data_IF_826259723312
#
_entry.id   IF_826259723312
#
_cell.length_a   1.000
_cell.length_b   1.000
_cell.length_c   1.000
_cell.angle_alpha   90.00
_cell.angle_beta   90.00
_cell.angle_gamma   90.00
#
_symmetry.space_group_name_H-M   'P 1'
#
loop_
_entity.id
_entity.type
_entity.pdbx_description
1 polymer ?
#
# COMPACT_ATOMS: atom_id res chain seq x y z
N UNK A 1 -3.56 19.99 19.06
CA UNK A 1 -3.90 18.48 18.15
C UNK A 1 -3.32 19.23 16.78
N UNK A 2 -4.37 19.71 16.04
CA UNK A 2 -4.45 19.76 14.59
C UNK A 2 -2.81 20.65 14.27
N UNK A 3 -2.98 21.81 14.54
CA UNK A 3 -1.65 22.82 14.46
C UNK A 3 -0.01 21.96 14.64
N UNK A 4 0.11 20.83 15.39
CA UNK A 4 0.90 19.98 15.57
C UNK A 4 1.35 19.07 15.03
N UNK A 5 0.27 18.04 14.27
CA UNK A 5 0.35 17.38 13.10
C UNK A 5 0.56 18.26 11.56
N UNK A 6 0.22 19.15 11.60
CA UNK A 6 0.48 20.05 10.43
C UNK A 6 1.95 20.42 10.53
N UNK A 7 2.61 20.57 11.67
CA UNK A 7 3.94 20.92 11.85
C UNK A 7 4.80 19.29 11.52
N UNK A 8 4.31 18.56 11.84
CA UNK A 8 5.09 17.61 11.48
C UNK A 8 5.40 17.20 10.46
N UNK A 9 4.03 17.49 9.48
CA UNK A 9 4.13 17.13 8.54
C UNK A 9 4.93 18.02 7.13
N UNK A 10 4.95 19.13 8.02
CA UNK A 10 5.95 19.89 7.10
C UNK A 10 7.37 19.39 7.38
N UNK A 11 8.01 19.30 8.47
CA UNK A 11 9.02 19.19 9.04
C UNK A 11 9.37 18.10 8.26
N UNK A 12 8.65 16.71 8.13
CA UNK A 12 8.79 15.45 7.17
C UNK A 12 8.62 15.89 5.79
N UNK A 13 8.10 17.03 5.21
CA UNK A 13 8.02 17.76 3.87
C UNK A 13 6.58 16.97 3.45
N UNK A 14 5.97 16.61 3.80
CA UNK A 14 5.02 16.19 2.56
C UNK A 14 4.10 16.62 1.89
N UNK A 15 4.01 17.62 1.95
CA UNK A 15 3.81 18.65 1.60
C UNK A 15 3.75 19.23 0.23
N UNK A 16 4.89 18.41 -0.40
CA UNK A 16 5.88 18.98 -1.48
C UNK A 16 5.14 17.38 -2.94
N UNK A 17 4.05 17.85 -3.70
CA UNK A 17 3.89 17.16 -4.64
C UNK A 17 4.40 17.21 -5.90
N UNK A 18 4.45 16.95 -7.75
CA UNK A 18 5.26 16.65 -8.46
C UNK A 18 5.29 17.89 -8.62
N UNK A 19 6.30 17.97 -9.76
CA UNK A 19 6.67 19.08 -10.86
C UNK A 19 5.10 19.86 -11.60
N UNK A 20 5.01 20.75 -11.55
CA UNK A 20 4.07 21.53 -12.74
C UNK A 20 3.61 20.97 -13.65
N UNK A 21 4.19 20.73 -15.00
CA UNK A 21 3.92 19.82 -15.98
C UNK A 21 3.31 18.38 -15.41
N UNK A 22 2.81 17.57 -14.67
CA UNK A 22 2.57 16.37 -13.90
C UNK A 22 1.81 16.31 -13.41
N UNK A 23 0.95 17.95 -13.68
CA UNK A 23 -0.33 17.40 -12.56
C UNK A 23 -1.18 16.90 -13.08
N UNK A 24 -3.00 16.83 -12.57
CA UNK A 24 -4.05 16.64 -13.25
C UNK A 24 -4.75 17.73 -12.35
N UNK A 25 -5.60 18.59 -13.39
CA UNK A 25 -6.72 19.10 -13.17
C UNK A 25 -7.71 19.05 -11.96
N UNK A 26 -7.61 17.73 -11.77
CA UNK A 26 -9.05 17.47 -10.39
C UNK A 26 -8.15 17.29 -9.36
N UNK A 27 -7.07 17.77 -9.20
CA UNK A 27 -6.23 17.69 -8.02
C UNK A 27 -6.27 19.16 -7.34
N UNK A 28 -6.97 20.54 -8.40
CA UNK A 28 -6.94 21.73 -7.73
C UNK A 28 -7.22 22.23 -6.52
N UNK A 29 -8.16 21.71 -6.05
CA UNK A 29 -8.71 22.42 -4.85
C UNK A 29 -7.58 21.56 -3.56
N UNK A 30 -7.15 20.62 -3.58
CA UNK A 30 -6.21 20.53 -2.78
C UNK A 30 -4.65 20.91 -3.09
N UNK A 31 -4.50 21.98 -3.90
CA UNK A 31 -2.90 22.82 -4.20
C UNK A 31 -3.18 24.13 -3.45
N UNK A 32 -2.37 24.50 -3.14
CA UNK A 32 -1.91 25.50 -2.60
C UNK A 32 -1.59 27.14 -3.43
N UNK A 33 -0.23 26.53 -3.64
CA UNK A 33 0.57 27.23 -4.89
C UNK A 33 1.71 26.40 -5.59
N UNK A 34 2.19 26.26 -6.42
CA UNK A 34 3.53 26.14 -7.21
C UNK A 34 4.57 26.60 -6.43
N UNK A 35 5.55 26.29 -6.22
CA UNK A 35 7.18 27.14 -5.60
C UNK A 35 8.44 26.50 -6.29
N UNK A 36 9.06 26.72 -7.26
CA UNK A 36 9.83 26.71 -7.96
C UNK A 36 9.78 25.30 -9.19
N UNK A 37 8.43 25.65 -9.48
CA UNK A 37 7.87 24.59 -10.50
C UNK A 37 7.38 23.12 -9.83
N UNK A 38 7.60 23.40 -8.12
CA UNK A 38 6.54 21.96 -7.80
C UNK A 38 5.45 22.45 -6.81
N UNK A 39 4.35 21.87 -7.33
CA UNK A 39 3.30 22.13 -6.12
C UNK A 39 3.34 21.67 -5.11
N UNK A 40 2.62 22.53 -3.93
CA UNK A 40 2.45 22.30 -2.85
C UNK A 40 1.20 22.08 -2.67
N UNK A 41 0.85 21.38 -1.98
CA UNK A 41 -0.62 20.34 -1.46
C UNK A 41 -0.45 20.96 0.18
N UNK A 42 -2.02 21.33 -0.21
CA UNK A 42 -2.59 21.83 1.28
C UNK A 42 -2.71 20.85 2.30
N UNK A 43 -2.21 21.00 3.34
CA UNK A 43 -2.37 20.02 4.52
C UNK A 43 -3.45 20.56 5.52
N UNK A 44 -3.68 21.41 5.35
CA UNK A 44 -5.25 22.13 6.34
C UNK A 44 -6.30 20.71 5.50
N UNK A 45 -6.21 21.18 4.55
CA UNK A 45 -7.14 19.91 4.08
C UNK A 45 -7.03 18.50 3.85
N UNK A 46 -5.32 18.64 3.78
CA UNK A 46 -5.17 16.99 4.06
C UNK A 46 -5.58 16.42 5.37
N UNK A 47 -5.33 17.19 6.67
CA UNK A 47 -5.59 17.03 7.85
C UNK A 47 -7.27 16.46 7.56
N UNK A 48 -8.09 17.75 6.86
CA UNK A 48 -9.61 17.30 6.99
C UNK A 48 -9.99 15.88 6.32
N UNK A 49 -9.22 16.03 5.49
CA UNK A 49 -9.27 14.47 4.90
C UNK A 49 -9.16 12.94 5.48
N UNK A 50 -7.98 13.10 6.06
CA UNK A 50 -7.24 12.26 6.97
C UNK A 50 -8.41 11.85 8.16
N UNK A 51 -8.89 12.57 9.03
CA UNK A 51 -10.14 12.52 10.10
C UNK A 51 -11.10 11.50 9.23
N UNK A 52 -11.69 12.25 8.07
CA UNK A 52 -12.95 11.51 7.04
C UNK A 52 -12.38 9.59 6.60
N UNK A 53 -11.32 9.99 6.46
CA UNK A 53 -10.86 8.49 6.32
C UNK A 53 -10.14 7.44 7.52
N UNK A 54 -10.27 8.36 8.50
CA UNK A 54 -9.96 7.75 9.47
C UNK A 54 -11.19 6.93 10.64
N UNK A 55 -12.18 7.81 10.49
CA UNK A 55 -13.64 7.72 10.74
C UNK A 55 -13.90 6.43 9.99
N UNK A 56 -14.34 6.45 8.53
CA UNK A 56 -14.64 5.52 7.50
C UNK A 56 -13.39 4.02 8.02
N UNK A 57 -12.25 4.15 7.86
CA UNK A 57 -11.57 2.80 8.29
C UNK A 57 -11.73 2.40 10.02
N UNK A 58 -11.95 3.05 10.61
CA UNK A 58 -12.45 3.09 12.04
C UNK A 58 -14.00 2.08 12.32
N UNK A 59 -14.56 2.47 11.40
CA UNK A 59 -15.68 1.99 10.84
C UNK A 59 -15.61 0.47 10.47
N UNK A 60 -14.99 0.52 9.00
CA UNK A 60 -14.75 -1.02 8.95
C UNK A 60 -14.53 -1.75 9.71
N UNK A 61 -13.69 -1.25 10.42
CA UNK A 61 -12.35 -2.21 11.35
C UNK A 61 -13.39 -2.42 12.57
N UNK A 62 -14.46 -1.85 13.03
CA UNK A 62 -14.93 -2.33 14.28
C UNK A 62 -16.74 -3.18 13.74
N UNK A 63 -16.55 -3.60 12.51
CA UNK A 63 -17.32 -4.43 11.71
C UNK A 63 -16.58 -5.50 10.97
N UNK A 64 -14.83 -5.61 11.89
CA UNK A 64 -13.93 -7.16 11.36
C UNK A 64 -13.77 -7.12 9.92
N UNK A 65 -13.90 -6.06 9.25
CA UNK A 65 -14.24 -6.18 7.98
C UNK A 65 -11.88 -5.94 7.28
N UNK A 66 -11.89 -6.66 6.45
CA UNK A 66 -10.02 -6.84 6.13
C UNK A 66 -10.25 -5.90 5.41
N UNK A 67 -8.90 -5.18 5.78
CA UNK A 67 -8.33 -4.44 4.58
C UNK A 67 -6.69 -4.66 4.33
N UNK A 68 -6.46 -3.84 3.07
CA UNK A 68 -5.66 -4.77 2.01
C UNK A 68 -4.84 -3.02 1.69
N UNK A 69 -3.52 -3.61 2.78
CA UNK A 69 -2.40 -2.03 2.52
C UNK A 69 -1.73 -2.57 1.02
N UNK A 70 -1.19 -1.58 0.41
CA UNK A 70 -0.83 -1.44 -0.61
C UNK A 70 0.78 -0.43 -1.40
N UNK A 71 1.35 -0.66 -1.40
CA UNK A 71 2.06 -0.03 -1.30
C UNK A 71 3.94 -0.53 -2.32
N UNK A 72 3.87 -0.24 -3.23
CA UNK A 72 4.78 -1.25 -4.59
C UNK A 72 6.11 -0.35 -4.64
N UNK A 73 5.63 0.83 -4.00
CA UNK A 73 7.24 1.88 -4.42
C UNK A 73 8.40 1.61 -3.52
N UNK A 74 9.37 1.42 -3.59
CA UNK A 74 10.35 0.68 -2.65
C UNK A 74 11.12 2.24 -1.34
N UNK A 75 10.46 3.33 -1.11
CA UNK A 75 10.04 4.06 -0.55
C UNK A 75 8.80 4.04 0.35
N UNK A 76 8.03 3.13 -0.01
CA UNK A 76 6.66 2.83 0.73
C UNK A 76 6.73 1.42 0.97
N UNK A 77 7.44 0.74 0.68
CA UNK A 77 6.93 -1.07 0.86
C UNK A 77 7.30 -1.51 2.51
N UNK A 78 8.35 -0.84 2.95
CA UNK A 78 9.06 -1.40 4.07
C UNK A 78 7.53 -0.80 5.62
N UNK A 79 7.21 0.86 5.16
CA UNK A 79 6.65 1.57 5.80
C UNK A 79 4.90 1.05 5.68
N UNK A 80 4.50 -0.15 4.63
CA UNK A 80 3.32 -0.46 4.44
C UNK A 80 3.01 -1.76 4.98
N UNK A 81 3.78 -2.46 5.00
CA UNK A 81 4.82 -3.84 5.49
C UNK A 81 4.21 -3.82 7.01
N UNK A 82 5.00 -2.93 7.83
CA UNK A 82 5.12 -2.49 8.89
C UNK A 82 3.39 -2.35 9.44
N UNK A 83 3.11 -1.33 9.23
CA UNK A 83 1.92 -0.89 9.51
C UNK A 83 0.61 -2.04 8.89
N UNK A 84 0.86 -2.69 8.45
CA UNK A 84 -0.06 -4.11 7.67
C UNK A 84 0.33 -5.30 8.74
N UNK A 85 1.28 -5.05 9.34
CA UNK A 85 1.53 -6.73 10.48
C UNK A 85 1.16 -6.16 11.47
N UNK A 86 1.37 -4.15 12.17
CA UNK A 86 0.92 -4.02 13.41
C UNK A 86 -0.57 -4.14 13.61
N UNK A 87 -1.06 -3.85 12.45
CA UNK A 87 -2.79 -3.85 12.22
C UNK A 87 -3.36 -5.36 12.21
N UNK A 88 -2.55 -6.67 11.77
CA UNK A 88 -3.04 -7.89 11.85
C UNK A 88 -3.69 -7.84 10.55
N UNK A 89 -3.30 -6.65 9.43
CA UNK A 89 -4.02 -6.81 8.59
C UNK A 89 -3.29 -7.42 6.81
N UNK A 90 -4.03 -7.82 6.02
CA UNK A 90 -2.94 -7.74 4.50
C UNK A 90 -2.28 -6.87 3.89
N UNK A 91 -1.26 -6.89 3.10
CA UNK A 91 -1.06 -6.54 2.79
C UNK A 91 0.39 -6.87 1.28
N UNK A 92 0.10 -5.96 -0.06
CA UNK A 92 0.77 -6.08 -1.20
C UNK A 92 2.30 -4.85 -1.18
N UNK A 93 3.03 -5.37 -0.96
CA UNK A 93 4.40 -4.18 -0.83
C UNK A 93 5.38 -4.58 -2.07
N UNK A 94 4.99 -5.37 -3.09
CA UNK A 94 6.32 -5.72 -4.56
C UNK A 94 6.04 -5.38 -5.34
N UNK A 95 5.06 -5.76 -6.02
CA UNK A 95 4.48 -5.99 -6.89
C UNK A 95 2.61 -6.35 -7.14
N UNK A 96 1.56 -5.40 -7.65
CA UNK A 96 0.55 -5.65 -8.05
C UNK A 96 0.24 -5.92 -9.21
N UNK A 97 -0.64 -7.41 -9.48
CA UNK A 97 -0.40 -8.52 -10.26
C UNK A 97 -2.32 -7.39 -10.86
N UNK A 98 -1.57 -7.55 -12.16
CA UNK A 98 -3.37 -7.24 -12.68
C UNK A 98 -4.47 -8.48 -12.57
N UNK A 99 -5.31 -8.24 -12.35
CA UNK A 99 -6.32 -9.27 -12.21
C UNK A 99 -6.29 -9.59 -10.41
N UNK A 100 -5.51 -9.53 -9.50
CA UNK A 100 -5.39 -10.02 -8.13
C UNK A 100 -7.05 -9.95 -7.79
N UNK A 101 -7.62 -8.69 -7.65
CA UNK A 101 -9.03 -8.56 -7.22
C UNK A 101 -9.92 -8.77 -7.95
N UNK A 102 -9.88 -9.03 -9.47
CA UNK A 102 -10.83 -9.22 -10.40
C UNK A 102 -11.17 -10.76 -10.86
N UNK A 103 -9.78 -11.57 -10.87
CA UNK A 103 -9.24 -12.86 -11.30
C UNK A 103 -8.96 -13.78 -10.34
N UNK A 104 -9.88 -13.76 -9.43
CA UNK A 104 -9.95 -14.86 -7.66
C UNK A 104 -9.27 -16.35 -8.24
N UNK A 105 -10.05 -16.60 -9.07
CA UNK A 105 -9.58 -17.99 -9.50
C UNK A 105 -7.74 -18.38 -10.30
N UNK A 106 -7.89 -17.36 -10.98
CA UNK A 106 -6.20 -17.25 -11.16
C UNK A 106 -5.48 -17.11 -10.08
N UNK A 107 -5.84 -16.30 -9.12
CA UNK A 107 -5.27 -16.37 -7.90
C UNK A 107 -5.16 -17.35 -6.50
N UNK A 108 -6.18 -17.67 -6.76
CA UNK A 108 -5.96 -19.05 -5.91
C UNK A 108 -5.14 -20.14 -6.04
N UNK A 109 -5.16 -20.23 -7.78
CA UNK A 109 -4.26 -21.06 -8.32
C UNK A 109 -2.76 -21.62 -8.23
N UNK A 110 -2.37 -20.41 -8.25
CA UNK A 110 -1.24 -19.55 -7.54
C UNK A 110 -0.67 -19.34 -5.72
N UNK A 111 -1.71 -19.52 -5.24
CA UNK A 111 -1.96 -19.70 -3.81
C UNK A 111 -1.38 -21.00 -3.38
N UNK A 112 -2.01 -21.90 -4.00
CA UNK A 112 -2.24 -23.19 -4.00
C UNK A 112 -0.72 -24.17 -4.38
N UNK A 113 -0.23 -23.20 -5.73
CA UNK A 113 1.07 -24.00 -5.91
C UNK A 113 2.04 -23.37 -5.05
N UNK A 114 2.11 -22.02 -4.39
CA UNK A 114 2.70 -21.39 -3.47
C UNK A 114 2.79 -22.46 -2.09
N UNK A 115 1.84 -22.88 -1.30
CA UNK A 115 1.37 -24.05 -0.63
C UNK A 115 1.78 -25.52 -0.62
N UNK A 116 2.02 -25.71 -2.27
CA UNK A 116 2.46 -26.95 -2.55
C UNK A 116 4.07 -26.86 -2.67
N UNK A 117 4.50 -26.08 -3.25
CA UNK A 117 5.92 -25.79 -2.64
C UNK A 117 6.72 -25.43 -1.85
N UNK A 118 5.87 -24.73 -0.33
CA UNK A 118 6.61 -24.82 1.45
C UNK A 118 6.39 -25.98 1.46
N UNK A 119 5.40 -26.74 0.75
CA UNK A 119 5.19 -28.35 1.32
C UNK A 119 6.26 -29.39 1.01
N UNK A 120 6.71 -29.35 -0.18
CA UNK A 120 7.11 -30.12 -1.16
C UNK A 120 8.55 -30.74 -0.76
N UNK A 121 9.45 -29.68 -0.28
CA UNK A 121 10.64 -30.21 1.00
C UNK A 121 10.61 -31.35 1.84
N UNK A 122 9.58 -31.26 2.52
CA UNK A 122 8.88 -32.58 3.41
C UNK A 122 8.33 -33.94 2.66
N UNK A 123 7.89 -33.43 1.19
CA UNK A 123 7.37 -34.97 1.07
C UNK A 123 8.20 -36.02 0.44
N UNK A 124 7.32 -36.76 0.38
CA UNK A 124 8.48 -38.16 0.22
C UNK A 124 8.71 -37.79 -1.24
N UNK A 125 8.18 -37.21 -2.21
CA UNK A 125 8.50 -37.26 -3.13
C UNK A 125 9.73 -35.92 -3.74
N UNK A 126 10.37 -35.49 -2.72
CA UNK A 126 11.17 -34.12 -3.60
C UNK A 126 12.56 -35.11 -3.13
N UNK A 127 12.67 -36.24 -2.76
CA UNK A 127 13.72 -37.37 -3.19
C UNK A 127 13.86 -37.69 -4.78
N UNK A 128 12.71 -37.94 -5.16
CA UNK A 128 12.66 -38.37 -6.56
C UNK A 128 12.44 -37.54 -7.56
N UNK A 129 12.60 -36.09 -6.89
CA UNK A 129 12.66 -35.03 -8.21
C UNK A 129 13.87 -34.92 -9.02
N UNK A 130 14.09 -34.58 -10.06
CA UNK A 130 15.44 -34.17 -11.03
C UNK A 130 16.08 -32.91 -10.46
N UNK A 131 17.15 -32.96 -10.16
CA UNK A 131 18.00 -31.47 -10.20
C UNK A 131 17.39 -30.51 -10.74
N UNK A 132 16.62 -31.04 -12.19
CA UNK A 132 16.23 -29.72 -12.88
C UNK A 132 15.20 -29.22 -12.54
N UNK A 133 14.28 -29.89 -11.51
CA UNK A 133 12.95 -29.47 -11.28
C UNK A 133 13.20 -28.98 -9.88
N UNK A 134 13.88 -29.09 -8.93
CA UNK A 134 14.90 -28.55 -7.71
C UNK A 134 15.17 -26.86 -7.94
N UNK A 135 15.72 -26.77 -9.15
CA UNK A 135 16.56 -25.20 -9.42
C UNK A 135 15.74 -24.09 -10.02
#
# INVERSE_FOLDING_TARGET
>A
MINELVKEMVDAGVHYGHQTRKWNPGMRRYLMKDKGGIYIIDLEETVRCLDKASEFISELASRKRKLLFVGCKQQAQQAVREAAEASGQFFVNHRWLGGTLTNLATIRQSVERLKYLEGIEKAPEYKAMSNKELA
#
